data_IF_794271742101
#
_entry.id   IF_794271742101
#
_cell.length_a   1.000
_cell.length_b   1.000
_cell.length_c   1.000
_cell.angle_alpha   90.00
_cell.angle_beta   90.00
_cell.angle_gamma   90.00
#
_symmetry.space_group_name_H-M   'P 1'
#
loop_
_entity.id
_entity.type
_entity.pdbx_description
1 polymer ?
#
# COMPACT_ATOMS: atom_id res chain seq x y z
N UNK A 1 -5.43 -8.50 4.99
CA UNK A 1 -4.41 -7.13 5.14
C UNK A 1 -4.42 -5.86 5.48
N UNK A 2 -3.77 -4.92 6.17
CA UNK A 2 -4.10 -3.63 5.79
C UNK A 2 -4.61 -3.19 4.42
N UNK A 3 -3.91 -3.37 3.34
CA UNK A 3 -4.69 -2.88 2.11
C UNK A 3 -5.74 -3.23 1.60
N UNK A 4 -6.21 -5.11 1.71
CA UNK A 4 -7.69 -5.10 1.90
C UNK A 4 -8.57 -4.22 2.69
N UNK A 5 -8.12 -3.80 4.27
CA UNK A 5 -8.81 -2.88 5.11
C UNK A 5 -8.96 -1.83 4.44
N UNK A 6 -8.29 -1.51 4.03
CA UNK A 6 -8.65 -0.09 3.22
C UNK A 6 -9.66 -0.38 1.71
N UNK A 7 -9.51 -0.84 0.92
CA UNK A 7 -10.15 -2.24 -0.25
C UNK A 7 -11.86 -1.69 0.25
N UNK A 8 -12.01 -2.29 1.91
CA UNK A 8 -13.35 -2.86 2.36
C UNK A 8 -13.70 -0.97 3.13
N UNK A 9 -13.28 -0.17 3.24
CA UNK A 9 -13.33 1.13 3.68
C UNK A 9 -13.99 1.50 2.57
N UNK A 10 -13.34 1.61 1.01
CA UNK A 10 -13.78 2.18 -0.30
C UNK A 10 -14.95 1.54 -0.87
N UNK A 11 -15.62 0.72 -0.31
CA UNK A 11 -16.50 -0.08 -0.74
C UNK A 11 -17.77 0.97 -0.86
N UNK A 12 -17.66 1.72 0.09
CA UNK A 12 -19.06 2.47 0.03
C UNK A 12 -18.83 3.84 -0.86
N UNK A 13 -17.68 4.05 -1.39
CA UNK A 13 -17.81 5.27 -2.23
C UNK A 13 -17.82 5.24 -3.51
N UNK A 14 -18.50 6.01 -4.31
CA UNK A 14 -18.82 6.11 -5.80
C UNK A 14 -17.35 6.84 -6.41
N UNK A 15 -18.15 6.75 -7.90
CA UNK A 15 -16.77 7.67 -8.50
C UNK A 15 -15.55 7.76 -8.33
N UNK A 16 -15.04 6.36 -7.98
CA UNK A 16 -13.86 5.63 -8.38
C UNK A 16 -13.41 4.73 -9.07
N UNK A 17 -12.22 4.76 -9.74
CA UNK A 17 -11.33 3.72 -10.76
C UNK A 17 -10.62 3.20 -9.82
N UNK A 18 -10.58 2.00 -9.43
CA UNK A 18 -9.79 0.87 -8.96
C UNK A 18 -8.80 0.64 -9.69
N UNK A 19 -7.66 0.54 -9.23
CA UNK A 19 -6.52 -0.22 -10.73
C UNK A 19 -5.93 -1.01 -9.22
N UNK A 20 -5.81 -2.66 -9.41
CA UNK A 20 -5.40 -3.27 -7.80
C UNK A 20 -4.56 -4.50 -8.85
N UNK A 21 -3.94 -4.82 -8.27
CA UNK A 21 -3.06 -6.07 -8.87
C UNK A 21 -3.18 -7.79 -7.31
N UNK A 22 -4.51 -7.20 -7.20
CA UNK A 22 -4.90 -8.53 -6.33
C UNK A 22 -6.02 -8.80 -6.57
N UNK A 23 -6.37 -10.13 -6.69
CA UNK A 23 -7.62 -11.09 -6.64
C UNK A 23 -8.93 -10.80 -5.48
N UNK A 24 -7.99 -10.84 -4.17
CA UNK A 24 -9.21 -10.53 -3.41
C UNK A 24 -9.62 -9.45 -2.90
N UNK A 25 -8.69 -8.26 -3.77
CA UNK A 25 -9.36 -6.74 -3.49
C UNK A 25 -10.42 -6.99 -4.76
N UNK A 26 -10.15 -6.71 -5.82
CA UNK A 26 -10.96 -7.13 -6.81
C UNK A 26 -12.17 -8.04 -6.74
N UNK A 27 -12.67 -8.74 -5.96
CA UNK A 27 -13.50 -9.85 -5.63
C UNK A 27 -14.21 -8.93 -4.95
N UNK A 28 -13.99 -8.08 -3.50
CA UNK A 28 -14.22 -7.58 -2.60
C UNK A 28 -15.20 -6.15 -3.07
N UNK A 29 -14.37 -5.34 -3.90
CA UNK A 29 -14.81 -4.47 -4.36
C UNK A 29 -15.71 -4.52 -5.85
N UNK A 30 -16.67 -5.54 -6.43
CA UNK A 30 -16.68 -6.13 -7.65
C UNK A 30 -18.08 -6.41 -7.47
N UNK A 31 -18.39 -6.19 -5.68
CA UNK A 31 -19.63 -6.40 -5.52
C UNK A 31 -20.56 -5.25 -5.29
N UNK A 32 -19.90 -3.80 -5.22
CA UNK A 32 -20.33 -2.70 -4.58
C UNK A 32 -20.61 -1.84 -6.10
N UNK A 33 -21.77 -1.32 -6.51
CA UNK A 33 -22.12 -0.18 -7.65
C UNK A 33 -20.85 0.77 -7.37
N UNK A 34 -21.11 1.90 -8.89
CA UNK A 34 -20.48 2.91 -8.92
C UNK A 34 -18.61 2.81 -8.88
N UNK A 35 -18.11 1.86 -9.32
CA UNK A 35 -16.59 1.54 -9.43
C UNK A 35 -16.03 1.18 -10.92
N UNK A 36 -15.43 2.02 -11.50
CA UNK A 36 -14.37 1.46 -12.64
C UNK A 36 -13.36 0.56 -12.14
N UNK A 37 -13.05 -0.98 -12.18
CA UNK A 37 -12.21 -1.60 -11.41
C UNK A 37 -11.15 -2.17 -12.45
N UNK A 38 -9.90 -1.98 -12.71
CA UNK A 38 -9.06 -2.43 -13.74
C UNK A 38 -8.29 -3.64 -12.75
N UNK A 39 -8.14 -4.54 -13.48
CA UNK A 39 -7.65 -5.76 -12.46
C UNK A 39 -6.19 -5.97 -13.33
N UNK A 40 -4.75 -5.69 -12.86
CA UNK A 40 -3.53 -5.95 -13.82
C UNK A 40 -3.05 -7.09 -14.02
N UNK A 41 -2.68 -7.21 -15.37
CA UNK A 41 -2.67 -8.17 -15.55
C UNK A 41 -0.96 -8.83 -16.00
N UNK A 42 -0.85 -10.06 -15.30
CA UNK A 42 0.29 -10.65 -14.92
C UNK A 42 0.46 -12.12 -14.48
N UNK A 43 1.35 -12.73 -13.97
CA UNK A 43 1.70 -13.96 -13.38
C UNK A 43 0.63 -13.86 -11.58
N UNK A 44 0.20 -14.45 -11.14
CA UNK A 44 -0.61 -14.99 -10.22
C UNK A 44 0.12 -15.36 -9.45
N UNK A 45 0.33 -15.08 -8.15
CA UNK A 45 0.72 -15.52 -7.18
C UNK A 45 0.02 -16.29 -6.20
N UNK A 46 -0.49 -17.66 -6.32
CA UNK A 46 -1.75 -18.33 -5.74
C UNK A 46 -1.66 -18.22 -4.22
N UNK A 47 -0.79 -18.08 -3.62
CA UNK A 47 -0.52 -18.27 -2.01
C UNK A 47 -1.24 -16.55 -1.49
N UNK A 48 -1.34 -15.93 -2.43
CA UNK A 48 -2.30 -14.40 -1.44
C UNK A 48 -3.28 -13.63 -2.56
N UNK A 49 -2.88 -14.24 -3.97
CA UNK A 49 -3.64 -13.63 -5.14
C UNK A 49 -2.76 -12.55 -5.84
N UNK A 50 -1.83 -11.87 -5.64
CA UNK A 50 -0.81 -10.85 -5.91
C UNK A 50 -0.72 -11.30 -7.52
N UNK A 51 -0.74 -10.51 -8.29
CA UNK A 51 -0.01 -10.41 -9.56
C UNK A 51 0.89 -9.87 -9.41
N UNK A 52 1.83 -10.41 -10.14
CA UNK A 52 3.43 -10.17 -10.32
C UNK A 52 4.39 -10.11 -11.20
N UNK A 53 5.55 -9.81 -11.55
CA UNK A 53 6.10 -10.07 -12.73
C UNK A 53 6.12 -8.65 -13.10
N UNK A 54 7.22 -8.88 -14.59
CA UNK A 54 7.44 -7.70 -15.36
C UNK A 54 5.89 -7.21 -15.67
N UNK A 55 5.35 -8.17 -16.54
CA UNK A 55 3.91 -7.81 -17.50
C UNK A 55 2.99 -6.95 -16.72
N UNK A 56 3.08 -7.23 -15.11
CA UNK A 56 2.36 -6.38 -14.12
C UNK A 56 2.84 -5.04 -14.13
N UNK A 57 4.32 -5.05 -14.20
CA UNK A 57 5.11 -3.51 -14.36
C UNK A 57 4.58 -2.78 -15.01
N UNK A 58 4.39 -3.39 -16.59
CA UNK A 58 4.31 -2.65 -17.86
C UNK A 58 3.04 -2.63 -17.37
N UNK A 59 1.95 -3.05 -17.26
CA UNK A 59 0.51 -3.20 -16.91
C UNK A 59 0.37 -1.71 -16.53
N UNK A 60 0.99 -1.20 -15.01
CA UNK A 60 1.37 -0.48 -14.12
C UNK A 60 1.56 0.79 -14.88
N UNK A 61 2.57 1.06 -15.46
CA UNK A 61 3.14 2.16 -16.44
C UNK A 61 2.46 2.64 -17.69
N UNK A 62 1.27 2.15 -18.06
CA UNK A 62 0.25 3.11 -18.57
C UNK A 62 -0.49 3.47 -18.14
N UNK A 63 -0.57 3.34 -16.41
CA UNK A 63 -1.56 4.85 -15.88
C UNK A 63 -1.05 5.60 -14.93
N UNK A 64 -1.13 6.89 -14.59
CA UNK A 64 -1.49 7.89 -14.07
C UNK A 64 -2.29 8.12 -13.13
N UNK A 65 -2.03 7.60 -11.96
CA UNK A 65 -3.34 7.83 -10.51
C UNK A 65 -3.27 8.82 -9.83
N UNK A 66 -4.14 9.15 -9.32
CA UNK A 66 -4.39 10.35 -8.03
C UNK A 66 -3.65 9.92 -6.81
N UNK A 67 -3.80 8.46 -6.59
CA UNK A 67 -3.73 8.08 -5.27
C UNK A 67 -3.18 6.17 -5.33
N UNK A 68 -1.86 6.38 -4.92
CA UNK A 68 -0.98 5.10 -4.85
C UNK A 68 -1.28 4.18 -3.31
N UNK A 69 -1.96 3.25 -2.78
CA UNK A 69 -1.87 2.95 -1.38
C UNK A 69 -1.44 1.43 -1.29
N UNK A 70 -0.09 1.47 -0.93
CA UNK A 70 1.34 0.14 -0.51
C UNK A 70 0.98 -0.07 0.52
N UNK A 71 1.08 -1.52 0.58
CA UNK A 71 1.75 -2.05 1.85
C UNK A 71 2.47 -1.81 2.32
N UNK A 72 3.75 -2.62 4.03
CA UNK A 72 5.33 -2.87 3.74
C UNK A 72 4.98 -4.44 4.36
N UNK A 73 5.90 -4.96 4.16
CA UNK A 73 6.13 -6.73 5.21
C UNK A 73 6.72 -6.19 6.79
N UNK A 74 8.14 -4.81 6.56
CA UNK A 74 9.08 -4.93 7.37
C UNK A 74 9.19 -3.08 7.33
N UNK A 75 9.16 -2.40 8.21
CA UNK A 75 9.93 -1.29 8.35
C UNK A 75 11.23 -0.65 9.48
N UNK A 76 12.16 -0.01 8.66
CA UNK A 76 13.77 0.02 9.80
C UNK A 76 13.24 1.45 10.51
N UNK A 77 13.86 1.64 11.55
CA UNK A 77 13.91 3.13 12.61
C UNK A 77 14.56 4.33 11.53
N UNK A 78 15.50 3.83 10.20
CA UNK A 78 16.15 4.63 9.78
C UNK A 78 15.09 5.27 8.31
N UNK A 79 13.78 4.86 8.27
CA UNK A 79 12.83 5.29 7.16
C UNK A 79 12.69 3.96 5.95
N UNK A 80 13.50 2.91 6.02
CA UNK A 80 13.56 1.69 4.89
C UNK A 80 12.21 1.34 5.18
N UNK A 81 11.31 0.87 3.96
CA UNK A 81 10.13 0.45 3.38
C UNK A 81 10.64 -0.75 2.64
N UNK A 82 10.37 -2.07 3.68
CA UNK A 82 10.98 -3.26 2.71
C UNK A 82 9.73 -3.96 2.72
N UNK A 83 10.48 -5.00 1.84
CA UNK A 83 9.61 -6.30 1.53
C UNK A 83 10.46 -7.80 1.41
N UNK A 84 9.98 -8.80 1.28
CA UNK A 84 10.57 -10.35 1.39
C UNK A 84 10.83 -10.40 0.04
N UNK A 85 9.59 -9.83 -1.35
CA UNK A 85 9.61 -10.54 -2.73
C UNK A 85 10.10 -9.22 -3.21
N UNK A 86 11.08 -9.95 -4.17
CA UNK A 86 11.70 -8.58 -4.98
C UNK A 86 10.62 -8.66 -6.36
N UNK A 87 9.71 -9.41 -6.14
CA UNK A 87 8.75 -8.95 -7.55
C UNK A 87 7.63 -8.52 -6.92
N UNK A 88 7.58 -8.72 -5.99
CA UNK A 88 6.70 -7.51 -5.29
C UNK A 88 6.38 -6.13 -4.84
N UNK A 89 7.96 -6.14 -4.63
CA UNK A 89 8.87 -4.60 -4.36
C UNK A 89 8.87 -4.11 -6.08
N UNK A 90 8.79 -4.70 -7.13
CA UNK A 90 8.78 -4.32 -7.75
C UNK A 90 7.42 -3.94 -8.85
N UNK A 91 6.71 -5.03 -8.61
CA UNK A 91 5.21 -4.08 -8.54
C UNK A 91 4.95 -2.57 -7.56
N UNK A 92 5.18 -2.93 -6.69
CA UNK A 92 4.76 -1.55 -5.57
C UNK A 92 6.10 -0.67 -5.99
N UNK A 93 6.89 -0.33 -6.69
CA UNK A 93 7.70 0.58 -7.11
C UNK A 93 7.09 1.22 -8.21
N UNK A 94 6.39 0.88 -9.04
CA UNK A 94 5.81 0.74 -10.36
C UNK A 94 4.14 1.48 -9.74
N UNK A 95 3.94 1.20 -9.16
CA UNK A 95 2.75 1.76 -8.36
C UNK A 95 2.81 3.18 -8.13
N UNK A 96 4.07 3.45 -6.92
CA UNK A 96 4.03 4.30 -5.88
C UNK A 96 4.69 5.59 -7.37
N UNK A 97 5.87 4.85 -8.27
CA UNK A 97 5.94 5.47 -9.76
C UNK A 97 4.84 6.00 -10.01
N UNK A 98 3.29 6.10 -10.41
CA UNK A 98 2.66 6.32 -11.09
C UNK A 98 1.54 6.90 -10.52
N UNK A 99 1.72 7.50 -9.39
CA UNK A 99 0.32 8.02 -8.59
C UNK A 99 1.49 9.20 -8.13
N UNK A 100 0.66 10.14 -8.06
CA UNK A 100 0.34 11.51 -7.53
C UNK A 100 1.28 11.81 -6.18
N UNK A 101 -0.21 11.09 -5.40
CA UNK A 101 -0.02 11.34 -3.82
C UNK A 101 0.33 9.51 -3.32
N UNK A 102 1.21 9.19 -2.96
CA UNK A 102 1.65 7.96 -2.09
C UNK A 102 1.55 7.69 -1.06
N UNK A 103 0.44 6.94 -0.44
CA UNK A 103 0.14 6.40 0.64
C UNK A 103 0.74 5.16 0.91
N UNK A 104 1.37 5.35 2.05
CA UNK A 104 1.88 3.47 2.98
C UNK A 104 0.42 3.46 3.98
N UNK A 105 0.24 2.09 4.08
CA UNK A 105 -0.76 2.06 5.14
C UNK A 105 0.01 0.41 5.72
N UNK A 106 0.39 0.42 7.08
CA UNK A 106 0.77 -0.51 7.13
C UNK A 106 0.29 -0.44 9.18
N UNK A 107 0.40 -1.30 9.77
CA UNK A 107 0.52 -1.76 11.62
C UNK A 107 1.88 -1.58 12.13
N UNK A 108 1.78 -1.00 13.05
CA UNK A 108 2.88 -0.79 13.67
C UNK A 108 3.91 -2.10 14.27
N UNK A 109 3.11 -3.12 14.52
CA UNK A 109 3.89 -4.27 14.49
C UNK A 109 5.08 -5.03 12.74
N UNK A 110 4.81 -3.78 12.36
CA UNK A 110 6.11 -4.60 11.20
C UNK A 110 7.56 -3.32 11.34
N UNK A 111 8.06 -2.73 12.41
CA UNK A 111 8.46 -2.55 12.76
C UNK A 111 9.64 -3.23 13.70
N UNK A 112 8.22 -4.57 14.19
CA UNK A 112 9.35 -5.96 14.31
C UNK A 112 9.74 -7.12 13.85
N UNK A 113 9.66 -6.70 12.68
CA UNK A 113 9.86 -7.30 11.49
C UNK A 113 11.06 -6.83 10.94
N UNK A 114 11.80 -8.16 9.98
CA UNK A 114 13.12 -7.33 9.23
C UNK A 114 13.11 -8.06 7.92
N UNK A 115 12.89 -6.99 6.91
CA UNK A 115 13.03 -7.99 5.68
C UNK A 115 14.66 -7.30 4.52
N UNK A 116 14.30 -7.99 3.47
CA UNK A 116 15.90 -7.72 2.79
C UNK A 116 15.74 -6.63 1.89
N UNK A 117 14.55 -6.56 1.31
CA UNK A 117 14.56 -5.91 0.06
C UNK A 117 13.70 -4.21 -0.12
N UNK A 118 14.57 -3.10 -0.27
CA UNK A 118 13.62 -2.32 -0.11
C UNK A 118 12.82 -2.19 -1.12
N UNK A 119 11.54 -1.15 -0.81
CA UNK A 119 10.60 -1.06 -1.96
C UNK A 119 10.90 0.65 -1.96
N UNK A 120 11.04 1.41 -0.83
CA UNK A 120 11.74 2.84 -1.01
C UNK A 120 11.75 3.33 0.92
N UNK A 121 12.12 4.67 0.38
CA UNK A 121 12.24 5.23 1.86
C UNK A 121 11.29 6.14 2.15
N UNK A 122 11.18 6.39 3.40
CA UNK A 122 10.05 7.42 3.71
C UNK A 122 10.11 8.66 3.07
N UNK A 123 10.85 9.11 2.38
CA UNK A 123 10.76 10.61 2.17
C UNK A 123 10.02 10.11 0.40
N UNK A 124 9.99 9.30 -0.06
CA UNK A 124 9.41 8.92 -1.22
C UNK A 124 7.31 8.33 -1.02
N UNK A 125 7.25 8.87 1.18
CA UNK A 125 5.72 8.68 0.89
C UNK A 125 5.48 10.24 1.36
N UNK A 126 4.30 10.78 1.44
CA UNK A 126 2.99 11.65 1.34
C UNK A 126 2.90 11.44 2.81
N UNK A 127 2.04 10.33 3.01
CA UNK A 127 1.18 10.19 3.95
C UNK A 127 1.47 8.26 4.30
N UNK A 128 1.77 8.40 5.80
CA UNK A 128 1.95 7.44 6.45
C UNK A 128 0.46 7.02 7.06
N UNK A 129 -0.45 5.74 7.17
CA UNK A 129 -1.25 5.72 8.23
C UNK A 129 -0.68 4.76 8.68
N UNK A 130 -1.08 4.45 10.20
CA UNK A 130 -0.39 3.08 10.96
C UNK A 130 -1.73 3.47 12.01
N UNK A 131 -1.80 2.22 13.36
CA UNK A 131 -2.25 2.00 14.05
C UNK A 131 -2.05 2.32 15.51
N UNK A 132 -0.77 2.38 15.35
CA UNK A 132 0.03 3.24 16.72
C UNK A 132 0.84 3.94 16.39
N UNK A 133 1.74 5.05 17.42
CA UNK A 133 2.55 6.21 17.10
C UNK A 133 3.95 5.05 16.65
N UNK A 134 4.53 5.12 15.69
CA UNK A 134 5.78 4.62 15.36
C UNK A 134 7.03 5.32 16.47
N UNK A 135 8.00 4.25 15.99
CA UNK A 135 9.48 4.72 17.51
C UNK A 135 9.63 6.27 17.00
N UNK A 136 10.33 7.06 18.13
CA UNK A 136 10.54 8.23 17.87
C UNK A 136 12.25 8.51 16.86
N UNK A 137 12.92 7.34 16.51
CA UNK A 137 14.08 7.80 15.38
C UNK A 137 12.80 7.56 14.06
N UNK A 138 12.25 6.53 13.73
CA UNK A 138 11.35 6.51 13.10
C UNK A 138 10.58 8.24 12.03
N UNK A 139 9.92 8.42 13.11
CA UNK A 139 9.09 9.45 13.47
C UNK A 139 10.28 11.11 12.81
N UNK A 140 11.31 10.83 13.49
CA UNK A 140 12.08 11.68 13.56
C UNK A 140 12.54 11.79 11.69
N UNK A 141 12.86 10.77 11.46
CA UNK A 141 12.97 10.60 9.47
C UNK A 141 11.76 10.69 8.76
N UNK A 142 10.76 9.98 9.77
CA UNK A 142 9.33 11.14 8.93
C UNK A 142 9.13 13.10 8.80
N UNK A 143 9.56 12.96 9.56
CA UNK A 143 9.54 14.72 10.00
C UNK A 143 10.35 15.23 9.03
N UNK A 144 11.82 14.78 9.15
CA UNK A 144 12.72 15.41 8.42
C UNK A 144 12.44 15.37 6.57
N UNK A 145 11.35 14.33 6.23
CA UNK A 145 11.08 14.15 5.10
C UNK A 145 10.23 14.69 4.71
N UNK A 146 9.15 15.16 5.39
CA UNK A 146 7.91 15.99 4.71
C UNK A 146 6.85 15.50 4.81
N UNK A 147 7.17 13.56 5.55
CA UNK A 147 6.22 12.87 5.57
C UNK A 147 4.63 12.85 6.76
N UNK A 148 3.52 13.11 6.39
CA UNK A 148 2.39 12.83 7.52
C UNK A 148 2.46 11.78 7.85
N UNK A 149 2.98 10.87 9.47
CA UNK A 149 1.84 10.50 9.83
C UNK A 149 0.53 10.56 10.62
N UNK A 150 -0.26 9.79 10.12
CA UNK A 150 -1.64 9.88 10.43
C UNK A 150 -2.20 7.98 11.35
N UNK A 151 -2.39 8.34 12.78
CA UNK A 151 -2.24 7.18 13.80
C UNK A 151 -4.10 7.12 13.81
N UNK A 152 -4.16 6.10 13.07
CA UNK A 152 -5.61 5.78 13.15
C UNK A 152 -5.74 5.13 14.49
N UNK A 153 -6.69 5.89 15.12
CA UNK A 153 -7.68 5.15 16.27
C UNK A 153 -8.29 4.00 16.22
N UNK A 154 -8.57 2.82 17.05
CA UNK A 154 -9.57 1.87 16.85
C UNK A 154 -10.58 2.80 16.88
N UNK A 155 -11.80 3.36 15.95
CA UNK A 155 -13.11 3.59 16.28
C UNK A 155 -14.28 2.27 16.34
N UNK A 156 -13.71 1.78 17.27
CA UNK A 156 -14.62 0.92 18.42
C UNK A 156 -15.34 2.01 19.37
N UNK A 157 -16.65 1.71 18.60
CA UNK A 157 -17.57 2.21 19.54
C UNK A 157 -18.16 1.52 20.75
N UNK A 158 -17.30 1.71 21.99
CA UNK A 158 -17.59 0.89 23.08
C UNK A 158 -19.27 1.22 23.04
N UNK A 159 -20.13 0.29 22.61
CA UNK A 159 -21.76 0.33 23.36
C UNK A 159 -21.79 0.48 24.23
#
# INVERSE_FOLDING_TARGET
TTTEAVANALVGHDNLMVLTNNLNILQMMSRAPGKQLVLVGGTVRAQDGAVVGGAAVEFIERYKVDYAVVGASSLDDDGAILDFDSREVDVARAILRNARKKILVCDAGKFLRRAPVRICGIDEIDVMVTDRQPPPQFMAAAKAAGTQVVVARDMRVSG
#
